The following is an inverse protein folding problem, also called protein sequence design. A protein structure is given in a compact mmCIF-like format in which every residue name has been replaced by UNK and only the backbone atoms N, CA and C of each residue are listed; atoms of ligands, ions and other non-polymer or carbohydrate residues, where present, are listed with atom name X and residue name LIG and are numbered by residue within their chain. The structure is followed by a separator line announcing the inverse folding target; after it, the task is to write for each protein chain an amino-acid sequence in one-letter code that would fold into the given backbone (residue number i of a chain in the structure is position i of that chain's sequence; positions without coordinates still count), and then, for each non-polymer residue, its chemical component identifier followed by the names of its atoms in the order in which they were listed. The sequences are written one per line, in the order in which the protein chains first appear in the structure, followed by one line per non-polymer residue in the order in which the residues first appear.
data_IF_306731387672
#
_entry.id   IF_306731387672
#
_cell.length_a   1.000
_cell.length_b   1.000
_cell.length_c   1.000
_cell.angle_alpha   90.00
_cell.angle_beta   90.00
_cell.angle_gamma   90.00
#
_symmetry.space_group_name_H-M   'P 1'
#
loop_
_entity.id
_entity.type
_entity.pdbx_description
1 polymer ?
#
# COMPACT_ATOMS: atom_id res chain seq x y z
N UNK A 1 -8.72 18.25 -6.48
CA UNK A 1 -9.08 18.00 -5.05
C UNK A 1 -10.37 17.76 -4.85
N UNK A 2 -11.27 18.31 -5.58
CA UNK A 2 -12.65 17.13 -5.46
C UNK A 2 -13.60 17.79 -3.47
N UNK A 3 -13.12 18.79 -3.21
CA UNK A 3 -13.10 19.57 -1.78
C UNK A 3 -14.18 20.68 -2.36
N UNK A 4 -14.91 20.82 -1.92
CA UNK A 4 -16.32 22.49 -2.17
C UNK A 4 -16.72 22.66 -0.72
N UNK A 5 -16.58 24.31 -0.43
CA UNK A 5 -17.10 24.73 0.74
C UNK A 5 -18.27 25.59 0.01
N UNK A 6 -20.19 25.36 1.15
CA UNK A 6 -20.86 25.94 0.54
C UNK A 6 -21.43 26.34 1.03
N UNK A 7 -21.86 27.60 1.29
CA UNK A 7 -23.60 28.15 2.34
C UNK A 7 -24.61 26.94 2.28
N UNK A 8 -24.92 26.50 3.20
CA UNK A 8 -26.16 25.15 3.42
C UNK A 8 -27.19 25.87 2.26
N UNK A 9 -27.64 26.18 2.49
CA UNK A 9 -28.97 26.68 1.72
C UNK A 9 -28.39 26.99 -0.15
N UNK A 10 -27.12 27.08 -0.61
CA UNK A 10 -26.80 27.29 -1.76
C UNK A 10 -26.89 25.71 -2.40
N UNK A 11 -26.15 25.15 -1.16
CA UNK A 11 -26.11 23.52 -1.70
C UNK A 11 -27.44 22.70 -1.83
N UNK A 12 -27.99 22.97 -0.98
CA UNK A 12 -29.44 22.19 -1.53
C UNK A 12 -30.12 23.01 -2.15
N UNK A 13 -30.49 24.18 -2.37
CA UNK A 13 -30.73 24.02 -3.66
C UNK A 13 -30.79 24.17 -4.73
N UNK A 14 -29.32 24.12 -5.44
CA UNK A 14 -28.36 23.91 -6.54
C UNK A 14 -28.80 21.86 -6.43
N UNK A 15 -28.66 21.11 -5.72
CA UNK A 15 -28.92 19.99 -5.83
C UNK A 15 -30.23 19.23 -5.72
N UNK A 16 -31.29 20.25 -5.31
CA UNK A 16 -32.54 20.14 -5.89
C UNK A 16 -32.92 20.44 -7.31
N UNK A 17 -32.13 21.28 -7.47
CA UNK A 17 -32.74 22.41 -8.41
C UNK A 17 -31.66 21.37 -9.76
N UNK A 18 -30.72 20.40 -9.41
CA UNK A 18 -29.84 19.79 -10.53
C UNK A 18 -30.61 18.66 -10.49
N UNK A 19 -31.47 17.68 -9.45
CA UNK A 19 -32.51 16.56 -9.23
C UNK A 19 -33.41 16.74 -9.81
N UNK A 20 -34.05 17.67 -10.52
CA UNK A 20 -35.32 18.40 -11.40
C UNK A 20 -34.89 17.94 -12.96
N UNK A 21 -33.37 18.23 -13.31
CA UNK A 21 -33.04 18.43 -14.25
C UNK A 21 -32.62 17.08 -15.51
N UNK A 22 -33.63 16.61 -15.93
CA UNK A 22 -33.25 15.52 -16.82
C UNK A 22 -31.72 15.35 -18.09
N UNK A 23 -31.43 16.04 -17.94
CA UNK A 23 -30.33 16.06 -18.99
C UNK A 23 -29.34 16.16 -18.03
N UNK A 24 -28.86 16.84 -16.81
CA UNK A 24 -27.59 16.49 -15.62
C UNK A 24 -27.01 15.27 -15.76
N UNK A 25 -25.80 15.19 -15.36
CA UNK A 25 -25.16 13.88 -15.52
C UNK A 25 -24.99 13.91 -13.76
N UNK A 26 -25.69 14.70 -13.14
CA UNK A 26 -25.79 14.75 -11.63
C UNK A 26 -24.40 14.92 -10.39
N UNK A 27 -23.79 15.26 -10.88
CA UNK A 27 -21.87 15.72 -10.73
C UNK A 27 -21.53 16.82 -10.39
N UNK A 28 -21.24 17.22 -9.54
CA UNK A 28 -20.52 18.51 -8.65
C UNK A 28 -20.07 19.31 -9.79
N UNK A 29 -18.66 18.71 -10.19
CA UNK A 29 -17.59 19.26 -11.40
C UNK A 29 -18.22 19.45 -12.98
N UNK A 30 -19.32 18.59 -12.98
CA UNK A 30 -19.91 18.76 -14.60
C UNK A 30 -21.23 19.38 -14.79
N UNK A 31 -21.65 19.20 -13.65
CA UNK A 31 -23.46 20.32 -13.03
C UNK A 31 -23.62 21.14 -12.90
N UNK A 32 -23.20 20.95 -11.24
CA UNK A 32 -24.01 21.50 -10.05
C UNK A 32 -23.08 23.44 -9.91
N UNK A 33 -21.42 22.61 -10.47
CA UNK A 33 -20.50 24.45 -10.28
C UNK A 33 -20.81 25.15 -11.64
N UNK A 34 -20.84 24.85 -12.72
CA UNK A 34 -21.07 25.34 -13.94
C UNK A 34 -22.44 26.20 -14.27
N UNK A 35 -23.41 25.35 -13.43
CA UNK A 35 -24.66 26.05 -13.12
C UNK A 35 -24.27 27.48 -12.32
N UNK A 36 -23.87 27.24 -11.16
CA UNK A 36 -23.84 28.39 -9.53
C UNK A 36 -22.76 29.04 -10.45
N UNK A 37 -21.49 29.06 -11.01
CA UNK A 37 -20.69 29.96 -12.11
C UNK A 37 -21.61 31.25 -12.50
N UNK A 38 -23.13 30.45 -13.13
CA UNK A 38 -24.01 31.97 -14.02
C UNK A 38 -24.58 33.24 -12.67
N UNK A 39 -24.83 32.09 -11.62
CA UNK A 39 -25.54 33.44 -10.57
C UNK A 39 -24.73 33.67 -9.02
N UNK A 40 -24.21 32.63 -9.14
CA UNK A 40 -23.41 32.94 -7.45
C UNK A 40 -21.74 33.51 -7.37
N UNK A 41 -21.03 33.74 -6.69
CA UNK A 41 -19.83 34.62 -6.34
C UNK A 41 -18.90 32.82 -6.07
N UNK A 42 -18.49 32.61 -7.36
CA UNK A 42 -17.76 30.95 -6.21
C UNK A 42 -15.92 31.39 -6.61
N UNK A 43 -15.84 31.01 -6.17
CA UNK A 43 -13.93 31.60 -5.96
C UNK A 43 -13.39 29.76 -5.56
N UNK A 44 -11.50 30.22 -6.23
CA UNK A 44 -10.75 29.53 -5.96
C UNK A 44 -9.96 29.50 -4.73
N UNK A 45 -9.83 28.24 -3.71
CA UNK A 45 -9.04 28.11 -2.81
C UNK A 45 -7.43 27.54 -3.28
N UNK A 46 -6.28 28.38 -3.14
CA UNK A 46 -4.69 27.80 -3.32
C UNK A 46 -4.52 27.01 -2.01
N UNK A 47 -4.43 26.02 -2.57
CA UNK A 47 -4.22 24.81 -1.53
C UNK A 47 -2.33 24.71 -0.86
N UNK A 48 -2.37 25.08 -2.53
CA UNK A 48 -0.41 25.30 -1.69
C UNK A 48 -0.03 26.85 -0.82
N UNK A 49 -1.01 27.58 -0.76
CA UNK A 49 -0.62 28.22 0.61
C UNK A 49 -0.77 28.14 1.71
N UNK A 50 -1.52 26.58 1.90
CA UNK A 50 -1.82 25.98 3.56
C UNK A 50 -0.85 26.15 4.46
N UNK A 51 -0.72 26.50 5.44
CA UNK A 51 0.51 26.51 6.74
C UNK A 51 -0.71 25.29 7.42
N UNK A 52 -0.14 24.36 7.23
CA UNK A 52 0.09 23.27 8.51
C UNK A 52 0.75 23.24 9.60
N UNK A 53 0.09 22.53 10.74
CA UNK A 53 0.36 22.41 12.24
C UNK A 53 2.13 22.33 12.07
N UNK A 54 3.02 22.81 12.98
CA UNK A 54 4.21 21.93 12.77
C UNK A 54 5.15 22.64 10.80
N UNK A 55 6.28 22.13 10.67
CA UNK A 55 7.39 22.22 9.47
C UNK A 55 6.65 21.55 8.73
N UNK A 56 5.46 20.74 8.53
CA UNK A 56 4.83 19.93 7.36
C UNK A 56 4.50 21.00 6.21
N UNK A 57 4.44 20.39 4.99
CA UNK A 57 4.12 20.97 3.71
C UNK A 57 2.80 20.48 3.12
N UNK A 58 2.25 21.74 1.99
CA UNK A 58 1.07 20.67 1.72
C UNK A 58 1.45 19.60 0.27
N UNK A 59 1.01 18.91 0.82
CA UNK A 59 1.17 17.11 0.06
C UNK A 59 -0.25 16.94 -0.24
N UNK A 60 -0.67 17.08 -2.02
CA UNK A 60 -1.17 16.23 -2.40
C UNK A 60 -0.57 15.07 -3.54
N UNK A 61 -1.45 13.73 -3.57
CA UNK A 61 -0.80 13.74 -4.93
C UNK A 61 -2.18 12.34 -5.21
N UNK A 62 -2.51 12.53 -6.65
CA UNK A 62 -3.75 11.45 -7.05
C UNK A 62 -3.44 9.98 -7.36
N UNK A 63 -4.04 9.02 -5.95
CA UNK A 63 -3.29 7.69 -6.56
C UNK A 63 -4.41 6.98 -7.32
N UNK A 64 -4.40 7.23 -8.97
CA UNK A 64 -5.71 6.83 -9.80
C UNK A 64 -4.51 5.75 -10.57
N UNK A 65 -3.22 5.48 -10.44
CA UNK A 65 -3.03 4.43 -11.28
C UNK A 65 -1.45 3.93 -10.28
N UNK A 66 -0.91 2.61 -10.86
CA UNK A 66 -0.39 1.59 -10.24
C UNK A 66 0.87 2.58 -9.57
N UNK A 67 1.43 3.34 -10.96
CA UNK A 67 2.65 3.94 -11.17
C UNK A 67 2.50 5.03 -10.20
N UNK A 68 1.83 5.80 -9.60
CA UNK A 68 0.99 7.11 -8.84
C UNK A 68 1.28 6.37 -7.66
N UNK A 69 0.83 5.19 -7.32
CA UNK A 69 0.67 4.68 -6.03
C UNK A 69 1.72 3.66 -5.68
N UNK A 70 2.67 3.56 -6.28
CA UNK A 70 3.58 2.99 -5.99
C UNK A 70 4.92 4.20 -6.11
N UNK A 71 4.36 5.28 -6.50
CA UNK A 71 5.40 6.15 -6.18
C UNK A 71 5.43 7.12 -4.89
N UNK A 72 3.84 7.00 -4.52
CA UNK A 72 3.55 7.65 -3.59
C UNK A 72 4.17 7.19 -1.75
N UNK A 73 4.14 5.90 -2.07
CA UNK A 73 4.84 5.18 -1.30
C UNK A 73 6.49 5.18 -1.24
N UNK A 74 7.80 5.33 -2.40
CA UNK A 74 8.66 5.60 -2.74
C UNK A 74 8.75 7.30 -2.12
N UNK A 75 7.79 8.24 -2.20
CA UNK A 75 7.78 9.71 -1.42
C UNK A 75 8.15 9.40 0.18
N UNK A 76 7.85 8.52 0.56
CA UNK A 76 7.90 8.18 2.36
C UNK A 76 8.91 8.00 2.68
N UNK A 77 9.86 6.91 1.52
CA UNK A 77 11.38 6.32 1.85
C UNK A 77 12.59 7.47 1.97
N UNK A 78 11.82 9.24 1.33
CA UNK A 78 13.04 9.86 0.92
C UNK A 78 13.48 10.64 2.73
N UNK A 79 14.81 10.98 2.55
CA UNK A 79 14.88 12.33 3.53
C UNK A 79 15.45 13.26 3.15
N UNK A 80 14.89 14.57 3.54
CA UNK A 80 13.13 14.51 4.24
C UNK A 80 12.34 14.36 3.13
N UNK A 81 11.54 13.53 3.75
CA UNK A 81 10.16 12.83 2.69
C UNK A 81 9.12 14.51 2.67
N UNK A 82 8.41 14.30 1.12
CA UNK A 82 7.55 14.97 1.14
C UNK A 82 6.40 14.99 2.37
N UNK A 83 6.34 14.08 2.40
CA UNK A 83 4.84 14.11 3.24
C UNK A 83 5.83 12.92 4.75
N UNK A 84 5.17 13.34 5.92
CA UNK A 84 5.80 13.34 6.82
C UNK A 84 4.66 12.69 7.86
N UNK A 85 5.05 11.22 8.40
CA UNK A 85 4.21 10.56 9.56
C UNK A 85 4.98 10.90 10.75
N UNK A 86 5.69 11.68 10.92
CA UNK A 86 5.68 11.78 11.89
C UNK A 86 5.39 13.25 12.68
N UNK A 87 3.75 14.27 11.75
CA UNK A 87 3.93 15.15 12.87
C UNK A 87 2.84 14.48 13.75
N UNK A 88 3.13 15.06 15.04
CA UNK A 88 2.51 15.35 15.80
C UNK A 88 1.77 16.19 16.30
N UNK A 89 1.48 17.11 15.53
CA UNK A 89 0.72 18.61 15.60
C UNK A 89 -0.32 18.33 14.12
N UNK A 90 0.16 17.18 13.59
CA UNK A 90 -0.76 17.11 12.81
C UNK A 90 -1.26 15.62 12.67
N UNK A 91 -1.64 14.82 13.03
CA UNK A 91 -1.81 13.21 13.22
C UNK A 91 -2.79 12.73 12.45
N UNK A 92 -2.32 11.32 11.40
CA UNK A 92 -3.37 10.75 10.90
C UNK A 92 -4.23 9.66 11.56
N UNK A 93 -4.96 9.40 11.81
CA UNK A 93 -5.83 8.75 12.79
C UNK A 93 -5.71 7.51 11.75
N UNK A 94 -5.90 6.01 12.31
CA UNK A 94 -6.38 5.26 11.85
C UNK A 94 -6.72 4.02 12.86
N UNK A 95 -6.60 2.53 12.55
CA UNK A 95 -7.36 1.34 13.43
C UNK A 95 -5.72 1.33 13.82
N UNK A 96 -5.70 0.86 15.20
CA UNK A 96 -4.52 0.04 16.00
C UNK A 96 -4.80 -1.43 16.25
N UNK A 97 -3.47 -1.75 15.93
CA UNK A 97 -3.29 -2.98 15.90
C UNK A 97 -2.48 -3.46 17.46
N UNK A 98 -2.68 -3.88 18.39
CA UNK A 98 -1.67 -4.85 19.58
C UNK A 98 -0.35 -5.82 18.76
N UNK A 99 -0.35 -5.74 17.62
CA UNK A 99 1.06 -6.28 16.88
C UNK A 99 2.35 -6.08 17.52
N UNK A 100 3.26 -7.73 18.13
CA UNK A 100 4.43 -6.98 18.61
C UNK A 100 5.34 -6.30 17.76
N UNK A 101 6.47 -6.08 18.18
CA UNK A 101 7.80 -5.37 17.73
C UNK A 101 7.75 -6.26 16.51
N UNK A 102 8.64 -5.21 15.39
CA UNK A 102 9.39 -6.02 14.49
C UNK A 102 10.39 -6.18 14.45
N UNK A 103 10.87 -7.86 13.87
CA UNK A 103 12.33 -8.26 14.19
C UNK A 103 13.19 -8.47 13.39
N UNK A 104 14.62 -8.48 13.27
CA UNK A 104 15.79 -8.50 12.53
C UNK A 104 16.99 -9.36 12.67
N UNK A 105 16.92 -10.40 11.86
CA UNK A 105 17.96 -11.09 12.56
C UNK A 105 18.66 -11.99 11.67
N UNK A 106 19.97 -11.97 11.74
CA UNK A 106 21.03 -13.23 10.89
C UNK A 106 20.66 -14.40 10.72
N UNK A 107 20.06 -15.17 9.62
CA UNK A 107 19.59 -16.66 9.30
C UNK A 107 20.11 -17.49 8.13
N UNK A 108 20.17 -18.61 8.27
CA UNK A 108 20.61 -19.82 7.56
C UNK A 108 22.04 -19.03 6.74
N UNK A 109 22.67 -18.36 7.30
CA UNK A 109 24.62 -18.08 7.42
C UNK A 109 24.20 -17.21 6.32
N UNK A 110 22.99 -15.87 6.40
CA UNK A 110 23.15 -14.90 5.79
C UNK A 110 22.78 -13.20 7.01
N UNK A 111 23.59 -12.54 6.38
CA UNK A 111 22.98 -11.26 7.27
C UNK A 111 21.81 -10.45 6.64
N UNK A 112 21.18 -9.95 7.55
CA UNK A 112 20.62 -8.95 7.23
C UNK A 112 21.27 -7.36 6.85
N UNK A 113 20.48 -6.82 6.19
CA UNK A 113 20.18 -5.81 5.64
C UNK A 113 18.89 -4.80 5.69
N UNK A 114 18.29 -3.78 6.02
CA UNK A 114 17.49 -2.66 5.74
C UNK A 114 17.60 -1.36 5.90
N UNK A 115 17.74 -1.05 4.39
CA UNK A 115 18.21 0.42 4.08
C UNK A 115 17.22 1.33 3.05
N UNK A 116 17.04 2.44 3.53
CA UNK A 116 16.15 3.43 3.61
C UNK A 116 14.45 2.42 3.61
N UNK A 117 14.10 1.85 4.39
CA UNK A 117 12.75 0.90 4.47
C UNK A 117 11.37 1.65 5.38
N UNK A 118 10.49 1.56 5.28
CA UNK A 118 9.39 1.73 6.48
C UNK A 118 9.11 0.78 6.43
N UNK A 119 8.67 0.25 7.59
CA UNK A 119 8.06 -1.12 8.14
C UNK A 119 7.03 -1.00 9.66
N UNK A 120 6.40 -1.60 9.04
CA UNK A 120 5.31 -1.92 10.09
C UNK A 120 5.59 -3.00 11.03
N UNK A 121 4.83 -2.94 12.35
CA UNK A 121 4.67 -4.03 13.21
C UNK A 121 4.97 -5.33 12.96
N UNK A 122 5.26 -6.43 13.64
CA UNK A 122 5.69 -8.01 13.22
C UNK A 122 6.02 -8.00 11.93
N UNK A 123 6.34 -7.56 11.44
CA UNK A 123 7.21 -7.39 10.63
C UNK A 123 8.51 -8.20 10.43
N UNK A 124 8.88 -9.14 9.76
CA UNK A 124 10.38 -9.91 10.31
C UNK A 124 10.90 -10.09 9.05
N UNK A 125 12.75 -9.43 9.58
CA UNK A 125 13.24 -9.78 7.94
C UNK A 125 14.34 -10.58 8.51
N UNK A 126 14.23 -11.79 7.90
CA UNK A 126 15.55 -12.97 8.58
C UNK A 126 16.57 -13.53 7.57
N UNK A 127 17.89 -12.46 7.63
CA UNK A 127 18.81 -13.22 6.81
C UNK A 127 18.74 -12.71 5.05
N UNK A 128 17.97 -11.41 4.99
CA UNK A 128 17.65 -11.22 3.90
C UNK A 128 18.01 -9.14 4.33
N UNK A 129 18.54 -9.06 2.52
CA UNK A 129 18.39 -7.67 2.17
C UNK A 129 17.38 -6.84 1.79
N UNK A 130 17.19 -5.86 2.13
CA UNK A 130 16.00 -5.23 2.33
C UNK A 130 15.60 -3.60 1.67
N UNK A 131 15.87 -3.20 0.91
CA UNK A 131 16.05 -1.71 0.36
C UNK A 131 14.77 -0.81 -0.21
N UNK A 132 14.64 0.24 0.33
CA UNK A 132 14.26 1.17 -0.57
C UNK A 132 12.59 0.54 -0.70
N UNK A 133 11.84 0.05 0.40
CA UNK A 133 11.15 -0.76 0.42
C UNK A 133 9.64 -0.25 1.48
N UNK A 134 8.69 -0.57 1.37
CA UNK A 134 7.46 -0.83 2.44
C UNK A 134 6.85 -2.01 3.36
N UNK A 135 6.84 -2.34 4.00
CA UNK A 135 6.57 -3.59 4.80
C UNK A 135 5.35 -3.27 5.31
N UNK A 136 4.36 -3.92 5.21
CA UNK A 136 2.95 -3.55 5.95
C UNK A 136 3.35 -4.73 7.36
N UNK A 137 2.21 -4.62 8.07
CA UNK A 137 2.34 -5.75 9.42
C UNK A 137 2.21 -6.79 8.90
N UNK A 138 3.10 -7.77 9.73
CA UNK A 138 2.74 -9.18 10.08
C UNK A 138 3.81 -10.05 8.58
N UNK A 139 4.51 -9.00 7.80
CA UNK A 139 5.32 -9.48 6.39
C UNK A 139 6.29 -10.28 7.56
N UNK A 140 6.73 -11.84 6.82
CA UNK A 140 7.97 -12.66 7.20
C UNK A 140 9.16 -12.29 5.18
N UNK A 141 10.04 -12.28 5.85
CA UNK A 141 11.25 -12.03 4.48
C UNK A 141 12.51 -12.92 5.29
N UNK A 142 12.41 -14.16 4.01
CA UNK A 142 13.11 -15.21 4.77
C UNK A 142 14.27 -15.08 4.16
N UNK A 143 15.36 -16.12 4.52
CA UNK A 143 16.97 -15.87 4.09
C UNK A 143 17.20 -15.76 2.62
N UNK A 144 18.51 -15.18 2.46
CA UNK A 144 19.11 -15.28 0.92
C UNK A 144 18.12 -14.52 0.40
N UNK A 145 16.86 -13.91 0.42
CA UNK A 145 16.11 -12.91 -0.29
C UNK A 145 16.54 -11.76 -0.43
N UNK A 146 16.38 -11.02 -1.86
CA UNK A 146 16.76 -9.52 -1.83
C UNK A 146 15.57 -8.86 -2.51
N UNK A 147 15.18 -7.72 -1.79
CA UNK A 147 13.79 -7.08 -1.76
C UNK A 147 14.15 -5.84 -2.12
N UNK A 148 13.95 -4.74 -3.15
CA UNK A 148 14.58 -3.34 -3.82
C UNK A 148 12.64 -2.79 -4.40
N UNK A 149 13.01 -1.97 -4.09
CA UNK A 149 12.19 -0.63 -4.69
C UNK A 149 10.55 -1.60 -4.54
N UNK A 150 10.38 -2.13 -3.42
CA UNK A 150 8.95 -2.97 -3.38
C UNK A 150 8.20 -2.90 -2.38
N UNK A 151 6.74 -2.77 -2.41
CA UNK A 151 6.08 -2.79 -1.61
C UNK A 151 5.01 -4.33 -1.01
N UNK A 152 4.94 -4.26 0.25
CA UNK A 152 4.57 -5.60 0.51
C UNK A 152 3.20 -5.48 1.48
N UNK A 153 2.48 -5.91 1.19
CA UNK A 153 1.32 -5.92 1.65
C UNK A 153 1.12 -7.14 3.37
N UNK A 154 -0.13 -6.27 4.00
CA UNK A 154 0.05 -7.49 5.37
C UNK A 154 0.28 -8.44 5.02
N UNK A 155 1.04 -9.43 5.96
CA UNK A 155 0.86 -11.04 5.69
C UNK A 155 1.18 -11.28 5.26
N UNK A 156 2.58 -11.29 4.15
CA UNK A 156 2.87 -11.77 3.32
C UNK A 156 4.26 -12.08 3.38
N UNK A 157 4.71 -13.36 3.14
CA UNK A 157 5.22 -14.84 3.56
C UNK A 157 6.31 -14.47 2.37
N UNK A 158 7.60 -14.09 2.31
CA UNK A 158 8.40 -14.31 1.37
C UNK A 158 9.42 -15.65 1.76
N UNK A 159 9.46 -16.55 0.60
CA UNK A 159 10.49 -17.42 1.00
C UNK A 159 11.53 -17.34 1.27
N UNK A 160 12.56 -18.48 0.70
CA UNK A 160 13.87 -18.37 0.79
C UNK A 160 14.45 -18.12 -0.81
N UNK A 161 15.54 -17.12 -1.09
CA UNK A 161 16.09 -16.78 -1.81
C UNK A 161 15.92 -16.05 -3.05
N UNK A 162 14.70 -15.27 -2.91
CA UNK A 162 13.86 -14.72 -3.75
C UNK A 162 14.05 -13.51 -4.02
N UNK A 163 14.00 -12.90 -5.27
CA UNK A 163 14.62 -11.93 -5.94
C UNK A 163 13.11 -11.18 -6.21
N UNK A 164 12.96 -9.89 -5.52
CA UNK A 164 11.99 -8.54 -6.25
C UNK A 164 12.39 -7.57 -6.32
N UNK A 165 11.84 -6.76 -7.30
CA UNK A 165 12.24 -5.26 -7.80
C UNK A 165 10.83 -4.56 -7.88
N UNK A 166 10.94 -3.34 -8.12
CA UNK A 166 9.91 -3.11 -8.67
C UNK A 166 8.50 -3.38 -8.49
N UNK A 167 8.05 -4.16 -7.30
CA UNK A 167 7.13 -5.20 -7.46
C UNK A 167 6.01 -4.70 -6.11
N UNK A 168 4.51 -4.80 -6.53
CA UNK A 168 3.84 -4.28 -5.39
C UNK A 168 3.28 -5.62 -5.06
N UNK A 169 3.25 -6.29 -4.29
CA UNK A 169 3.09 -7.44 -3.16
C UNK A 169 1.83 -7.07 -2.64
N UNK A 170 -0.02 -7.74 -3.05
CA UNK A 170 -0.89 -7.26 -2.35
C UNK A 170 -0.73 -8.71 -0.96
N UNK A 171 -2.09 -8.26 -0.09
CA UNK A 171 -1.80 -8.62 1.20
C UNK A 171 -2.09 -10.08 0.64
N UNK A 172 -1.44 -11.13 2.31
CA UNK A 172 -1.56 -11.93 2.33
C UNK A 172 -0.93 -13.19 1.31
N UNK A 173 -0.30 -12.96 0.76
CA UNK A 173 0.66 -13.60 -0.41
C UNK A 173 1.54 -14.56 0.37
N UNK A 174 2.13 -15.57 -0.26
CA UNK A 174 2.86 -16.45 -0.04
C UNK A 174 3.98 -16.94 -1.37
N UNK A 175 4.84 -15.96 -1.55
CA UNK A 175 6.14 -16.32 -2.19
C UNK A 175 6.74 -17.01 -2.14
N UNK A 176 6.81 -18.44 -3.26
CA UNK A 176 7.63 -19.58 -2.77
C UNK A 176 9.20 -19.11 -2.83
N UNK A 177 9.92 -20.47 -2.52
CA UNK A 177 11.23 -20.17 -2.47
C UNK A 177 12.24 -19.72 -4.10
N UNK A 178 13.20 -19.19 -3.94
CA UNK A 178 13.71 -19.20 -5.30
C UNK A 178 12.62 -18.42 -6.05
N UNK A 179 11.69 -17.71 -6.00
CA UNK A 179 11.05 -17.35 -6.99
C UNK A 179 11.91 -15.28 -7.20
N UNK A 180 12.01 -15.19 -8.73
CA UNK A 180 12.16 -14.09 -9.22
C UNK A 180 11.15 -13.22 -10.02
N UNK A 181 11.23 -12.15 -9.36
CA UNK A 181 9.75 -11.06 -9.61
C UNK A 181 10.30 -9.86 -9.98
N UNK A 182 9.70 -8.96 -11.12
CA UNK A 182 10.53 -7.60 -11.63
C UNK A 182 11.65 -7.50 -12.36
N UNK A 183 12.10 -8.96 -12.93
CA UNK A 183 13.58 -8.64 -13.68
C UNK A 183 13.39 -9.10 -15.11
N UNK A 184 12.25 -9.86 -15.73
CA UNK A 184 11.83 -10.46 -17.32
C UNK A 184 10.57 -10.04 -16.80
N UNK A 185 10.15 -9.01 -18.18
CA UNK A 185 8.87 -8.65 -17.86
C UNK A 185 7.99 -9.44 -18.73
N UNK A 186 8.70 -10.14 -19.64
CA UNK A 186 7.94 -11.31 -20.38
C UNK A 186 7.41 -12.35 -19.67
N UNK A 187 8.17 -12.84 -18.90
CA UNK A 187 8.15 -14.80 -17.65
C UNK A 187 7.16 -13.81 -16.72
N UNK A 188 7.46 -12.29 -16.33
CA UNK A 188 6.51 -11.96 -15.39
C UNK A 188 4.75 -11.75 -15.40
N UNK A 189 5.22 -11.05 -16.55
CA UNK A 189 3.76 -11.06 -17.66
C UNK A 189 2.63 -12.21 -17.68
N UNK A 190 3.52 -13.78 -17.87
CA UNK A 190 2.81 -14.64 -18.34
C UNK A 190 2.41 -15.14 -16.66
N UNK A 191 2.62 -14.85 -15.48
CA UNK A 191 1.68 -14.82 -13.83
C UNK A 191 1.24 -13.95 -13.25
N UNK A 192 2.03 -12.35 -13.52
CA UNK A 192 1.02 -11.57 -13.09
C UNK A 192 0.75 -10.31 -13.41
N UNK A 193 0.54 -9.53 -13.24
CA UNK A 193 -0.11 -7.91 -13.89
C UNK A 193 1.08 -7.22 -14.09
N UNK A 194 1.37 -7.09 -15.16
CA UNK A 194 2.49 -5.91 -15.67
C UNK A 194 1.95 -4.79 -15.99
N UNK A 195 2.23 -3.41 -15.18
CA UNK A 195 2.05 -2.10 -15.89
C UNK A 195 2.54 -1.86 -17.40
N UNK A 196 2.04 -2.08 -18.21
CA UNK A 196 2.33 -1.28 -19.27
C UNK A 196 3.30 -0.05 -19.23
N UNK A 197 3.02 0.63 -18.69
CA UNK A 197 3.50 2.33 -18.75
C UNK A 197 4.96 2.32 -17.99
N UNK A 198 4.96 1.71 -16.86
CA UNK A 198 6.14 1.08 -15.28
C UNK A 198 6.81 0.75 -15.67
N UNK A 199 6.24 -0.56 -16.00
CA UNK A 199 6.90 -1.80 -15.90
C UNK A 199 6.97 -2.99 -14.42
N UNK A 200 6.38 -2.06 -13.79
CA UNK A 200 5.85 -2.60 -12.22
C UNK A 200 5.23 -3.87 -12.72
N UNK A 201 5.18 -4.69 -11.65
CA UNK A 201 4.57 -5.80 -11.33
C UNK A 201 3.84 -5.86 -9.90
N UNK A 202 2.27 -6.21 -10.08
CA UNK A 202 1.64 -6.53 -9.43
C UNK A 202 1.23 -7.74 -8.99
N UNK A 203 1.13 -8.14 -8.09
CA UNK A 203 0.86 -9.98 -7.42
C UNK A 203 -0.08 -9.81 -6.33
N UNK A 204 -1.35 -9.93 -6.74
CA UNK A 204 -2.71 -9.33 -6.52
C UNK A 204 -2.96 -10.76 -5.12
N UNK A 205 -4.10 -10.22 -4.62
CA UNK A 205 -4.55 -10.96 -3.73
C UNK A 205 -4.53 -12.19 -4.00
N UNK A 206 -4.14 -13.47 -3.39
CA UNK A 206 -4.60 -15.17 -3.77
C UNK A 206 -6.15 -15.28 -3.72
N UNK A 207 -6.83 -15.63 -4.39
CA UNK A 207 -7.98 -16.14 -4.22
C UNK A 207 -8.71 -16.59 -2.96
N UNK A 208 -9.32 -16.16 -2.42
CA UNK A 208 -10.34 -16.89 -0.88
C UNK A 208 -10.11 -18.05 -1.18
N UNK A 209 -9.71 -19.14 -0.12
CA UNK A 209 -9.65 -20.64 0.09
C UNK A 209 -10.64 -20.42 1.15
N UNK A 210 -11.58 -21.73 0.92
CA UNK A 210 -12.60 -22.13 2.47
C UNK A 210 -11.65 -23.08 3.05
N UNK A 211 -11.75 -22.24 4.29
CA UNK A 211 -11.03 -22.73 5.50
C UNK A 211 -10.87 -24.30 5.24
N UNK A 212 -11.45 -24.89 4.73
CA UNK A 212 -11.09 -26.47 4.83
C UNK A 212 -10.20 -27.02 3.37
N UNK A 213 -9.55 -26.39 2.72
CA UNK A 213 -8.88 -26.26 1.56
C UNK A 213 -7.38 -25.51 2.07
N UNK A 214 -7.22 -24.81 3.07
CA UNK A 214 -5.75 -24.41 3.82
C UNK A 214 -5.18 -25.39 4.36
N UNK A 215 -3.90 -25.77 3.92
CA UNK A 215 -2.92 -26.06 4.52
C UNK A 215 -2.34 -24.84 5.08
N UNK A 216 -2.44 -24.55 6.37
CA UNK A 216 -1.98 -23.75 7.22
C UNK A 216 -0.32 -24.43 7.71
N UNK A 217 0.72 -23.85 7.36
CA UNK A 217 1.80 -24.27 7.34
C UNK A 217 2.23 -23.80 9.52
N UNK A 218 2.35 -24.85 9.98
CA UNK A 218 1.89 -24.85 11.49
C UNK A 218 0.46 -24.79 12.37
N UNK A 219 -0.39 -25.56 11.47
CA UNK A 219 -1.61 -25.85 12.70
C UNK A 219 -1.20 -27.06 13.48
N UNK A 220 -1.70 -26.59 14.84
CA UNK A 220 -1.28 -27.35 15.90
C UNK A 220 -1.57 -28.88 15.86
N UNK A 221 -2.69 -29.44 15.19
CA UNK A 221 -2.83 -30.46 14.72
C UNK A 221 -1.52 -31.22 13.42
N UNK A 222 -1.02 -30.80 13.00
CA UNK A 222 0.14 -31.14 12.41
C UNK A 222 1.33 -31.34 13.01
N UNK A 223 1.76 -30.80 14.54
CA UNK A 223 2.47 -31.29 15.14
C UNK A 223 2.93 -32.55 16.09
N UNK A 224 1.03 -33.06 16.20
CA UNK A 224 1.35 -34.21 17.02
C UNK A 224 1.37 -35.52 15.78
N UNK A 225 1.24 -35.42 14.61
CA UNK A 225 0.94 -36.65 13.62
C UNK A 225 2.00 -37.09 12.83
N UNK A 226 3.42 -36.66 12.91
CA UNK A 226 4.45 -37.71 12.94
C UNK A 226 4.96 -38.81 14.12
N UNK A 227 4.49 -40.19 13.67
CA UNK A 227 4.62 -41.41 14.08
C UNK A 227 4.80 -41.83 15.13
N UNK A 228 4.02 -42.57 16.11
CA UNK A 228 4.26 -43.91 17.18
C UNK A 228 5.52 -44.77 16.52
N UNK A 229 6.23 -44.70 17.06
CA UNK A 229 7.29 -46.24 17.27
C UNK A 229 8.29 -46.06 17.97
N UNK A 230 8.49 -46.69 18.91
CA UNK A 230 9.29 -47.49 19.75
C UNK A 230 10.04 -46.37 21.18
N UNK A 231 10.01 -47.00 22.37
CA UNK A 231 10.54 -46.61 23.67
C UNK A 231 11.47 -45.78 23.88
#
# INVERSE_FOLDING_TARGET
MGNYIFEREILEESVLSDNERKDSSHDFGRDILPMLFKGYKLMAYDFSTNKLPGDDRPYWKDVGSIKAYWEAHMDLLRHPSALSLYNQQWPIRTVSYSDPPGFTYPANDHSCSVDGCLRAEASRVLGAYVRKSVLSRNCVINSGSVIEETIIGQNVHIGENCRLRRVIVDAHNVIPNGTSIGFDPVADAERYHVDPSSGLVVVGMPKIQLRKKLQIPGAYENMFTADGAGF
#
